data_IF_983548578326
#
_entry.id   IF_983548578326
#
_cell.length_a   1.000
_cell.length_b   1.000
_cell.length_c   1.000
_cell.angle_alpha   90.00
_cell.angle_beta   90.00
_cell.angle_gamma   90.00
#
_symmetry.space_group_name_H-M   'P 1'
#
loop_
_entity.id
_entity.type
_entity.pdbx_description
1 polymer ?
#
# COMPACT_ATOMS: atom_id res chain seq x y z
N UNK A 1 45.62 27.18 16.48
CA UNK A 1 44.44 27.98 16.48
C UNK A 1 44.12 29.03 15.23
N UNK A 2 43.43 29.08 13.91
CA UNK A 2 43.14 29.56 13.11
C UNK A 2 41.44 29.09 12.56
N UNK A 3 40.29 28.89 13.17
CA UNK A 3 39.74 28.85 12.02
C UNK A 3 39.09 29.68 11.04
N UNK A 4 39.23 29.04 9.50
CA UNK A 4 38.69 30.10 8.76
C UNK A 4 37.20 29.77 8.46
N UNK A 5 36.36 30.97 9.00
CA UNK A 5 35.24 31.09 8.94
C UNK A 5 34.93 31.33 7.27
N UNK A 6 34.11 30.15 6.25
CA UNK A 6 33.66 30.54 5.37
C UNK A 6 32.37 31.32 5.62
N UNK A 7 32.68 32.61 5.41
CA UNK A 7 31.45 33.52 5.55
C UNK A 7 30.76 34.11 4.00
N UNK A 8 29.41 33.75 4.15
CA UNK A 8 28.78 34.88 3.35
C UNK A 8 27.35 33.78 2.62
N UNK A 9 26.67 33.91 2.86
CA UNK A 9 25.21 33.90 2.16
C UNK A 9 24.33 33.99 2.89
N UNK A 10 24.12 34.57 3.69
CA UNK A 10 22.66 34.91 3.86
C UNK A 10 21.75 36.64 3.42
N UNK A 11 21.57 36.34 2.60
CA UNK A 11 20.64 37.64 1.48
C UNK A 11 19.49 36.79 1.67
N UNK A 12 18.09 37.46 2.30
CA UNK A 12 16.84 37.27 2.25
C UNK A 12 15.86 37.04 0.73
N UNK A 13 15.29 35.93 0.51
CA UNK A 13 14.62 35.44 -0.16
C UNK A 13 13.78 33.96 0.46
N UNK A 14 12.77 34.32 1.01
CA UNK A 14 11.75 33.49 1.40
C UNK A 14 11.99 31.79 0.77
N UNK A 15 12.62 30.86 1.84
CA UNK A 15 12.67 29.54 1.33
C UNK A 15 11.17 29.39 1.04
N UNK A 16 10.52 29.33 -0.15
CA UNK A 16 9.70 28.87 -0.52
C UNK A 16 9.56 27.38 -0.79
N UNK A 17 9.61 26.03 0.09
CA UNK A 17 9.75 25.09 -0.17
C UNK A 17 8.79 25.09 -1.44
N UNK A 18 9.18 24.81 -2.30
CA UNK A 18 8.04 24.74 -3.89
C UNK A 18 7.79 22.48 -3.04
N UNK A 19 6.46 22.12 -3.55
CA UNK A 19 6.39 20.96 -2.75
C UNK A 19 7.04 20.39 -3.74
N UNK A 20 8.57 19.54 -3.97
CA UNK A 20 8.49 18.29 -4.59
C UNK A 20 7.76 17.15 -4.12
N UNK A 21 6.67 17.05 -4.26
CA UNK A 21 5.62 16.27 -3.78
C UNK A 21 5.86 15.11 -4.69
N UNK A 22 5.83 15.72 -6.16
CA UNK A 22 5.42 14.25 -7.26
C UNK A 22 6.81 13.22 -6.97
N UNK A 23 7.75 14.42 -7.04
CA UNK A 23 9.36 12.93 -6.96
C UNK A 23 9.37 12.03 -6.06
N UNK A 24 8.67 12.56 -4.68
CA UNK A 24 8.87 11.74 -3.50
C UNK A 24 7.91 10.66 -3.74
N UNK A 25 6.72 11.06 -4.28
CA UNK A 25 5.79 10.01 -4.49
C UNK A 25 5.71 8.49 -5.57
N UNK A 26 6.60 8.98 -6.45
CA UNK A 26 6.78 8.65 -7.36
C UNK A 26 8.46 7.43 -7.25
N UNK A 27 8.96 7.96 -6.27
CA UNK A 27 10.36 7.07 -5.48
C UNK A 27 9.80 5.95 -4.93
N UNK A 28 8.58 6.38 -4.32
CA UNK A 28 7.65 5.60 -3.21
C UNK A 28 7.10 4.31 -3.75
N UNK A 29 6.44 4.45 -5.22
CA UNK A 29 6.30 3.64 -5.59
C UNK A 29 6.86 2.45 -6.40
N UNK A 30 8.10 3.55 -7.00
CA UNK A 30 9.12 2.62 -7.29
C UNK A 30 9.05 1.37 -6.39
N UNK A 31 9.73 2.25 -5.13
CA UNK A 31 10.09 1.09 -4.18
C UNK A 31 9.73 0.13 -3.81
N UNK A 32 8.10 0.26 -3.48
CA UNK A 32 7.01 -0.76 -3.36
C UNK A 32 7.07 -1.93 -4.75
N UNK A 33 6.97 -1.51 -5.80
CA UNK A 33 7.00 -2.36 -6.80
C UNK A 33 8.05 -3.32 -7.08
N UNK A 34 9.34 -2.66 -6.67
CA UNK A 34 10.90 -3.30 -6.28
C UNK A 34 10.65 -4.61 -5.26
N UNK A 35 10.06 -4.25 -4.28
CA UNK A 35 9.58 -5.08 -3.05
C UNK A 35 8.94 -6.58 -3.82
N UNK A 36 7.41 -5.74 -4.50
CA UNK A 36 7.23 -7.03 -4.70
C UNK A 36 7.51 -7.89 -5.76
N UNK A 37 8.61 -7.24 -6.81
CA UNK A 37 9.37 -8.22 -7.80
C UNK A 37 9.90 -9.16 -7.01
N UNK A 38 10.73 -8.25 -6.33
CA UNK A 38 11.88 -8.90 -5.21
C UNK A 38 10.84 -10.21 -4.41
N UNK A 39 9.94 -10.28 -4.10
CA UNK A 39 9.12 -11.01 -3.55
C UNK A 39 8.99 -12.54 -4.53
N UNK A 40 8.73 -11.87 -6.04
CA UNK A 40 7.85 -12.81 -6.83
C UNK A 40 9.27 -13.75 -7.10
N UNK A 41 10.33 -13.16 -7.33
CA UNK A 41 11.56 -14.28 -7.89
C UNK A 41 12.02 -14.60 -6.21
N UNK A 42 11.86 -14.46 -5.48
CA UNK A 42 13.16 -15.12 -4.29
C UNK A 42 12.42 -16.70 -4.25
N UNK A 43 11.76 -17.57 -4.66
CA UNK A 43 11.90 -18.91 -4.95
C UNK A 43 13.15 -19.66 -4.96
N UNK A 44 14.03 -19.21 -5.02
CA UNK A 44 15.34 -20.01 -5.59
C UNK A 44 16.52 -19.99 -4.57
N UNK A 45 16.76 -18.66 -3.60
CA UNK A 45 17.57 -18.57 -2.46
C UNK A 45 17.64 -18.59 -1.30
N UNK A 46 18.16 -18.77 -0.56
CA UNK A 46 18.08 -18.81 1.25
C UNK A 46 18.33 -18.28 2.17
N UNK A 47 19.08 -17.28 2.39
CA UNK A 47 19.45 -16.55 3.18
C UNK A 47 19.43 -15.01 3.57
N UNK A 48 18.94 -13.97 2.55
CA UNK A 48 18.59 -12.63 2.40
C UNK A 48 17.24 -12.53 2.49
N UNK A 49 16.28 -13.18 2.47
CA UNK A 49 14.62 -13.29 1.99
C UNK A 49 13.75 -13.43 3.58
N UNK A 50 14.19 -13.63 4.00
CA UNK A 50 13.38 -14.00 5.54
C UNK A 50 12.17 -12.65 5.65
N UNK A 51 12.90 -11.45 5.54
CA UNK A 51 12.66 -9.85 5.87
C UNK A 51 11.77 -9.57 4.41
N UNK A 52 11.78 -9.72 3.64
CA UNK A 52 10.99 -8.91 2.66
C UNK A 52 9.57 -8.97 2.93
N UNK A 53 8.68 -10.27 3.46
CA UNK A 53 7.08 -10.24 3.40
C UNK A 53 6.61 -9.47 5.03
N UNK A 54 7.97 -9.42 5.68
CA UNK A 54 7.63 -8.63 7.21
C UNK A 54 7.63 -6.82 6.62
N UNK A 55 9.03 -6.85 5.36
CA UNK A 55 8.73 -5.70 4.98
C UNK A 55 7.92 -4.75 4.27
N UNK A 56 7.24 -5.59 3.29
CA UNK A 56 6.18 -5.36 2.25
C UNK A 56 4.68 -5.05 3.67
N UNK A 57 4.64 -5.68 4.00
CA UNK A 57 3.71 -5.75 5.79
C UNK A 57 4.01 -4.50 6.31
N UNK A 58 4.87 -3.72 6.65
CA UNK A 58 5.65 -2.76 7.60
C UNK A 58 5.11 -1.44 7.00
N UNK A 59 5.55 -1.31 5.55
CA UNK A 59 5.01 -0.26 4.70
C UNK A 59 3.32 0.03 4.10
N UNK A 60 2.72 -1.24 4.10
CA UNK A 60 1.87 -1.43 3.96
C UNK A 60 1.06 -0.91 5.34
N UNK A 61 1.18 -1.49 6.40
CA UNK A 61 0.78 -1.10 7.96
C UNK A 61 0.79 0.19 8.30
N UNK A 62 1.87 1.00 7.73
CA UNK A 62 2.19 2.37 8.34
C UNK A 62 2.20 2.45 10.36
N UNK A 63 2.88 1.45 11.06
CA UNK A 63 3.10 1.61 11.95
C UNK A 63 1.54 0.80 12.60
N UNK A 64 0.66 0.66 12.04
CA UNK A 64 -0.56 0.10 12.91
C UNK A 64 -0.36 -1.06 12.77
N UNK A 65 -0.22 -1.54 14.21
CA UNK A 65 -0.44 -3.10 14.85
C UNK A 65 -1.37 -4.17 14.62
N UNK A 66 -2.61 -3.84 14.30
CA UNK A 66 -3.51 -4.38 13.95
C UNK A 66 -3.79 -4.66 12.17
N UNK A 67 -3.07 -4.07 11.38
CA UNK A 67 -3.07 -4.18 10.29
C UNK A 67 -1.85 -4.67 9.93
N UNK A 68 -0.79 -4.87 10.12
CA UNK A 68 0.75 -5.57 10.37
C UNK A 68 -0.12 -7.36 10.54
N UNK A 69 -0.80 -7.25 11.66
CA UNK A 69 -1.60 -8.75 11.98
C UNK A 69 -2.34 -9.54 11.08
N UNK A 70 -3.39 -8.37 10.48
CA UNK A 70 -4.01 -8.66 9.66
C UNK A 70 -3.78 -9.12 8.21
N UNK A 71 -2.10 -8.55 7.92
CA UNK A 71 -1.55 -8.60 6.53
C UNK A 71 -0.60 -10.20 6.54
N UNK A 72 -0.43 -10.45 8.14
CA UNK A 72 0.11 -11.44 8.52
C UNK A 72 -0.27 -12.91 8.37
N UNK A 73 -1.67 -12.16 8.95
CA UNK A 73 -2.66 -13.47 8.98
C UNK A 73 -3.20 -13.91 7.16
N UNK A 74 -3.03 -12.93 6.94
CA UNK A 74 -3.85 -13.05 5.20
C UNK A 74 -2.15 -13.41 4.12
N UNK A 75 -1.31 -13.28 4.82
CA UNK A 75 -0.27 -14.10 4.32
C UNK A 75 -0.05 -15.86 4.56
N UNK A 76 -1.16 -15.76 6.09
CA UNK A 76 -0.81 -17.68 6.28
C UNK A 76 -2.01 -18.21 5.09
N UNK A 77 -3.24 -17.59 4.87
CA UNK A 77 -4.12 -18.19 4.34
C UNK A 77 -3.77 -18.06 2.56
N UNK A 78 -3.26 -17.04 1.78
CA UNK A 78 -2.81 -16.99 0.80
C UNK A 78 -1.96 -17.35 0.17
N UNK A 79 -2.14 -17.67 -1.16
CA UNK A 79 -0.55 -18.05 -1.51
C UNK A 79 0.35 -16.76 -1.71
N UNK A 80 1.33 -16.91 -1.94
CA UNK A 80 2.26 -16.06 -2.01
C UNK A 80 2.02 -15.31 -3.40
N UNK A 81 1.42 -15.57 -4.32
CA UNK A 81 1.14 -14.90 -5.57
C UNK A 81 -0.44 -13.90 -5.55
N UNK A 82 -0.88 -14.76 -4.75
CA UNK A 82 -2.59 -14.33 -4.25
C UNK A 82 -2.22 -12.91 -2.99
N UNK A 83 -1.34 -13.20 -2.00
CA UNK A 83 -0.76 -12.34 -1.44
C UNK A 83 -0.10 -11.02 -1.70
N UNK A 84 0.63 -10.95 -2.61
CA UNK A 84 1.41 -10.34 -3.77
C UNK A 84 0.65 -9.29 -4.47
N UNK A 85 -0.60 -9.91 -5.10
CA UNK A 85 -1.55 -9.08 -5.77
C UNK A 85 -2.14 -8.87 -4.23
N UNK A 86 -2.80 -9.03 -3.65
CA UNK A 86 -3.87 -8.08 -2.44
C UNK A 86 -2.96 -7.35 -2.06
N UNK A 87 -1.43 -7.24 -1.47
CA UNK A 87 -0.55 -5.89 -1.29
C UNK A 87 -0.82 -4.83 -2.39
N UNK A 88 -0.13 -5.49 -3.36
CA UNK A 88 -0.74 -4.41 -4.42
C UNK A 88 -1.51 -3.81 -4.68
N UNK A 89 -2.66 -4.38 -4.55
CA UNK A 89 -4.19 -3.76 -4.82
C UNK A 89 -4.49 -2.43 -3.54
N UNK A 90 -3.59 -3.23 -2.27
CA UNK A 90 -4.38 -2.11 -1.45
C UNK A 90 -3.11 -0.77 -1.30
N UNK A 91 -1.80 -0.93 -2.02
CA UNK A 91 -1.29 -0.08 -2.53
C UNK A 91 -1.17 1.11 -3.65
N UNK A 92 -2.39 0.37 -4.67
CA UNK A 92 -2.98 1.01 -5.90
C UNK A 92 -3.92 1.70 -5.16
N UNK A 93 -4.83 1.30 -4.44
CA UNK A 93 -5.84 1.88 -4.39
C UNK A 93 -5.81 2.74 -2.68
N UNK A 94 -4.57 2.77 -2.20
CA UNK A 94 -4.23 3.68 -1.35
C UNK A 94 -4.65 3.19 0.14
N UNK A 95 -5.15 1.71 0.17
CA UNK A 95 -5.90 1.43 1.72
C UNK A 95 -4.67 0.94 2.09
N UNK A 96 -4.24 1.60 3.00
CA UNK A 96 -2.87 1.84 4.23
C UNK A 96 -3.17 2.15 5.50
N UNK A 97 -2.46 1.60 6.47
CA UNK A 97 -2.63 1.47 7.74
C UNK A 97 -4.24 1.31 8.17
N UNK A 98 -4.68 2.03 9.20
CA UNK A 98 -6.45 1.47 9.52
C UNK A 98 -6.93 1.20 8.39
N UNK A 99 -6.95 1.52 7.36
CA UNK A 99 -8.13 0.84 6.47
C UNK A 99 -7.18 -0.76 6.52
N UNK A 100 -6.72 -1.01 6.41
CA UNK A 100 -6.11 -2.31 6.55
C UNK A 100 -7.04 -3.37 7.33
N UNK A 101 -6.73 -2.97 8.38
CA UNK A 101 -6.94 -3.51 9.26
C UNK A 101 -8.90 -3.42 9.57
N UNK A 102 -9.36 -2.23 9.02
CA UNK A 102 -11.08 -2.32 8.92
C UNK A 102 -11.71 -3.11 7.97
N UNK A 103 -10.71 -3.15 6.39
CA UNK A 103 -11.48 -4.40 5.58
C UNK A 103 -10.65 -5.55 6.19
N UNK A 104 -9.92 -6.13 6.85
CA UNK A 104 -9.96 -7.22 7.35
C UNK A 104 -11.57 -7.45 8.40
N UNK A 105 -11.73 -6.82 9.34
CA UNK A 105 -12.75 -6.80 10.30
C UNK A 105 -14.08 -6.53 9.08
N UNK A 106 -14.34 -6.02 8.13
CA UNK A 106 -15.06 -6.06 7.05
C UNK A 106 -15.21 -7.43 6.64
N UNK A 107 -14.55 -8.12 6.30
CA UNK A 107 -14.41 -9.68 5.58
C UNK A 107 -14.04 -10.73 6.69
N UNK A 108 -14.46 -10.22 8.03
CA UNK A 108 -14.69 -10.88 9.27
C UNK A 108 -13.17 -12.25 9.31
N UNK A 109 -11.82 -11.63 8.39
CA UNK A 109 -10.34 -12.26 8.95
C UNK A 109 -10.50 -13.19 7.77
N UNK A 110 -11.49 -13.19 6.73
CA UNK A 110 -11.22 -13.74 5.38
C UNK A 110 -10.28 -13.28 4.31
N UNK A 111 -9.26 -13.84 3.87
CA UNK A 111 -8.40 -12.62 3.21
C UNK A 111 -8.82 -13.34 1.48
N UNK A 112 -9.13 -14.47 1.49
CA UNK A 112 -9.77 -14.87 -0.19
C UNK A 112 -10.87 -13.87 -0.68
N UNK A 113 -11.69 -13.60 0.22
CA UNK A 113 -12.75 -12.90 0.52
C UNK A 113 -12.78 -11.44 0.50
N UNK A 114 -11.60 -11.00 0.75
CA UNK A 114 -10.92 -9.81 0.49
C UNK A 114 -10.44 -9.68 -0.64
N UNK A 115 -9.72 -10.49 -1.17
CA UNK A 115 -9.01 -10.78 -2.85
C UNK A 115 -9.70 -10.16 -3.53
N UNK A 116 -10.74 -11.37 -3.59
CA UNK A 116 -12.31 -11.79 -4.77
C UNK A 116 -12.74 -10.26 -4.56
N UNK A 117 -13.29 -9.70 -3.54
CA UNK A 117 -13.84 -8.42 -3.57
C UNK A 117 -12.88 -7.21 -4.48
N UNK A 118 -11.81 -7.15 -3.85
CA UNK A 118 -11.02 -6.00 -4.43
C UNK A 118 -10.56 -6.37 -6.09
N UNK A 119 -10.36 -7.73 -6.30
CA UNK A 119 -10.73 -8.25 -8.22
C UNK A 119 -11.88 -8.00 -8.73
N UNK A 120 -13.18 -7.67 -7.84
CA UNK A 120 -14.48 -7.63 -8.80
C UNK A 120 -14.35 -5.83 -9.00
N UNK A 121 -15.13 -6.09 -10.12
CA UNK A 121 -15.38 -4.59 -10.95
C UNK A 121 -17.17 -4.24 -9.92
N UNK A 122 -17.61 -4.91 -9.85
CA UNK A 122 -19.00 -4.72 -9.45
C UNK A 122 -19.20 -4.12 -8.24
N UNK A 123 -20.30 -4.18 -7.42
CA UNK A 123 -20.66 -3.53 -6.03
C UNK A 123 -19.69 -3.84 -5.01
N UNK A 124 -19.49 -5.17 -4.86
CA UNK A 124 -18.75 -5.53 -3.86
C UNK A 124 -18.10 -4.33 -3.06
N UNK A 125 -16.78 -4.13 -4.45
CA UNK A 125 -15.75 -3.30 -3.85
C UNK A 125 -16.06 -2.22 -3.66
N UNK A 126 -17.16 -1.39 -4.47
CA UNK A 126 -18.11 -0.16 -3.48
C UNK A 126 -18.28 0.02 -2.49
N UNK A 127 -18.91 -1.43 -1.75
CA UNK A 127 -19.65 -1.74 -1.09
C UNK A 127 -18.30 -1.53 0.25
N UNK A 128 -17.77 -2.00 -0.20
CA UNK A 128 -16.02 -1.92 0.81
C UNK A 128 -15.36 -0.78 0.63
N UNK A 129 -15.65 0.14 -0.02
CA UNK A 129 -14.74 1.47 -0.27
C UNK A 129 -15.70 2.18 0.76
N UNK A 130 -17.05 2.76 0.44
CA UNK A 130 -17.78 3.50 1.14
C UNK A 130 -17.82 2.89 2.75
N UNK A 131 -17.57 1.64 3.07
CA UNK A 131 -17.39 1.19 4.56
C UNK A 131 -15.61 1.84 5.07
N UNK A 132 -15.00 1.67 4.13
CA UNK A 132 -13.70 2.12 4.53
C UNK A 132 -13.77 3.81 4.82
N UNK A 133 -14.36 4.38 3.77
CA UNK A 133 -14.42 5.66 4.02
C UNK A 133 -15.24 6.60 5.41
N UNK A 134 -16.28 5.21 5.31
CA UNK A 134 -17.40 6.08 6.14
C UNK A 134 -16.48 5.38 7.87
N UNK A 135 -15.51 4.27 8.00
CA UNK A 135 -15.13 4.23 9.14
C UNK A 135 -13.74 5.02 9.58
N UNK A 136 -13.07 5.59 8.28
CA UNK A 136 -11.89 6.69 8.43
C UNK A 136 -12.77 7.93 9.30
N UNK A 137 -13.85 8.38 8.59
CA UNK A 137 -14.93 9.50 8.90
C UNK A 137 -15.17 9.02 10.44
N UNK A 138 -15.54 8.02 10.73
CA UNK A 138 -16.03 7.69 12.27
C UNK A 138 -14.48 8.10 13.06
N UNK A 139 -13.80 7.54 12.87
CA UNK A 139 -12.31 7.45 13.38
C UNK A 139 -11.76 9.11 13.82
N UNK A 140 -11.74 9.98 12.64
CA UNK A 140 -11.36 10.93 12.91
C UNK A 140 -11.93 11.90 13.21
N UNK A 141 -13.60 11.54 13.94
CA UNK A 141 -14.02 12.34 14.59
C UNK A 141 -14.55 12.61 15.93
N UNK A 142 -14.15 10.70 16.55
CA UNK A 142 -13.98 10.10 17.81
C UNK A 142 -12.72 10.68 18.20
N UNK A 143 -11.41 10.97 17.59
CA UNK A 143 -10.45 10.98 18.07
C UNK A 143 -9.77 12.05 17.68
N UNK A 144 -10.50 13.09 17.31
CA UNK A 144 -10.53 14.76 17.23
C UNK A 144 -9.42 15.01 16.32
N UNK A 145 -8.84 14.27 14.75
CA UNK A 145 -7.97 14.59 13.69
C UNK A 145 -9.14 15.21 12.96
N UNK A 146 -7.61 15.72 11.98
CA UNK A 146 -8.44 16.65 10.43
C UNK A 146 -8.96 15.36 9.80
N UNK A 147 -10.23 16.24 9.15
CA UNK A 147 -10.64 15.45 8.23
C UNK A 147 -9.55 14.51 6.84
N UNK A 148 -9.81 13.44 6.42
CA UNK A 148 -8.91 12.84 5.80
C UNK A 148 -7.33 12.60 6.62
N UNK A 149 -7.05 12.67 7.83
CA UNK A 149 -5.92 12.17 8.47
C UNK A 149 -5.98 10.68 8.84
N UNK A 150 -7.00 9.89 8.66
CA UNK A 150 -7.41 8.40 8.63
C UNK A 150 -6.86 7.87 7.16
N UNK A 151 -6.71 8.67 6.18
CA UNK A 151 -6.74 8.26 5.02
C UNK A 151 -8.00 8.04 4.63
N UNK A 152 -7.80 7.42 2.71
CA UNK A 152 -9.52 7.78 2.39
C UNK A 152 -8.80 6.40 1.43
N UNK A 153 -9.64 5.96 0.50
CA UNK A 153 -9.71 4.82 -0.71
C UNK A 153 -9.62 5.46 -2.20
N UNK A 154 -8.59 5.81 -2.94
CA UNK A 154 -8.39 5.93 -4.14
C UNK A 154 -9.35 5.02 -5.04
N UNK A 155 -10.64 5.91 -5.68
CA UNK A 155 -11.74 5.62 -6.75
C UNK A 155 -11.05 5.23 -8.24
N UNK A 156 -10.01 6.11 -8.41
CA UNK A 156 -9.83 6.47 -9.91
C UNK A 156 -9.02 5.65 -10.65
N UNK A 157 -9.22 4.70 -11.67
CA UNK A 157 -8.68 3.38 -11.90
C UNK A 157 -7.82 4.17 -13.27
N UNK A 158 -8.18 5.77 -13.03
CA UNK A 158 -6.82 6.19 -14.29
C UNK A 158 -5.49 6.81 -14.09
N UNK A 159 -5.39 6.08 -12.49
CA UNK A 159 -3.90 6.41 -11.96
C UNK A 159 -3.78 5.09 -12.52
N UNK A 160 -2.50 5.60 -13.44
CA UNK A 160 -1.55 4.35 -14.23
C UNK A 160 -0.57 3.98 -13.62
N UNK A 161 -0.66 2.55 -12.32
CA UNK A 161 0.51 2.12 -11.79
C UNK A 161 1.06 2.06 -12.64
N UNK A 162 2.65 2.41 -13.32
CA UNK A 162 3.53 2.34 -13.74
C UNK A 162 4.57 1.01 -13.42
N UNK A 163 3.96 -0.24 -12.38
CA UNK A 163 4.35 -1.17 -12.85
C UNK A 163 3.44 -2.71 -13.50
N UNK A 164 3.13 -2.92 -14.73
CA UNK A 164 2.63 -4.07 -14.94
C UNK A 164 3.82 -5.16 -14.47
N UNK A 165 3.44 -5.57 -13.02
CA UNK A 165 4.40 -6.93 -12.86
C UNK A 165 3.28 -7.95 -13.79
N UNK A 166 3.85 -8.06 -14.96
CA UNK A 166 3.45 -9.05 -15.54
C UNK A 166 3.48 -10.53 -14.70
N UNK A 167 2.51 -11.20 -13.88
CA UNK A 167 2.86 -12.35 -13.66
C UNK A 167 2.86 -13.14 -14.51
N UNK A 168 3.79 -14.29 -14.16
CA UNK A 168 3.61 -15.51 -15.61
C UNK A 168 2.50 -15.81 -15.62
N UNK A 169 1.54 -15.68 -16.66
CA UNK A 169 0.40 -16.32 -16.69
C UNK A 169 0.40 -17.75 -16.86
N UNK A 170 0.81 -18.14 -16.22
CA UNK A 170 0.39 -20.09 -16.09
C UNK A 170 -0.81 -19.96 -15.87
N UNK A 171 -2.08 -19.86 -16.94
CA UNK A 171 -2.74 -20.81 -17.31
C UNK A 171 -3.98 -20.16 -18.60
N UNK A 172 -3.39 -20.07 -19.58
CA UNK A 172 -4.05 -19.69 -20.88
C UNK A 172 -4.77 -20.94 -20.81
N UNK A 173 -6.51 -20.13 -20.29
CA UNK A 173 -7.66 -20.72 -20.71
C UNK A 173 -8.14 -19.49 -21.52
N UNK A 174 -8.26 -19.17 -22.73
CA UNK A 174 -8.99 -18.56 -23.43
C UNK A 174 -10.00 -19.55 -23.48
N UNK A 175 -11.16 -18.20 -22.73
CA UNK A 175 -12.63 -18.53 -22.78
C UNK A 175 -13.18 -16.91 -23.67
N UNK A 176 -13.11 -17.57 -24.90
CA UNK A 176 -14.35 -16.93 -26.26
C UNK A 176 -15.17 -17.58 -26.27
N UNK A 177 -16.81 -16.83 -25.55
CA UNK A 177 -17.47 -17.40 -26.61
C UNK A 177 -18.49 -16.03 -25.58
#
# INVERSE_FOLDING_TARGET
MSCKSCGGCFTGSGCITTKKSSDKIQQTNERFSALLQLASTSNTTTSDHDHIIPTITAELARNNYSSQVSLLEAHSQLSLEDFLELAQLYWFYDIRGFLIAWTWEYHKGNAIQCLEAMRDQGNQKLLLWDYLDGQAEIHETFNGLELGMAGRVKRDPTNKWFGKIEMPTSLGLAFWI
#
